data_IF_645328728711
#
_entry.id   IF_645328728711
#
_cell.length_a   1.000
_cell.length_b   1.000
_cell.length_c   1.000
_cell.angle_alpha   90.00
_cell.angle_beta   90.00
_cell.angle_gamma   90.00
#
_symmetry.space_group_name_H-M   'P 1'
#
loop_
_entity.id
_entity.type
_entity.pdbx_description
1 polymer ?
#
# COMPACT_ATOMS: atom_id res chain seq x y z
N UNK A 1 5.53 0.73 5.79
CA UNK A 1 4.18 0.69 5.68
C UNK A 1 3.99 1.16 4.26
N UNK A 2 3.00 0.83 3.61
CA UNK A 2 2.59 1.29 2.29
C UNK A 2 2.62 2.46 2.05
N UNK A 3 1.10 2.97 2.95
CA UNK A 3 0.12 4.51 2.87
C UNK A 3 1.03 5.14 3.61
N UNK A 4 1.60 5.00 5.01
CA UNK A 4 1.24 5.63 6.10
C UNK A 4 3.10 5.74 6.16
N UNK A 5 3.24 6.93 7.21
CA UNK A 5 4.71 7.24 7.82
C UNK A 5 4.80 6.60 9.36
N UNK A 6 3.43 6.20 10.01
CA UNK A 6 3.69 5.35 11.15
C UNK A 6 4.28 3.95 11.21
N UNK A 7 5.11 3.27 11.75
CA UNK A 7 5.31 1.87 11.93
C UNK A 7 4.55 0.96 12.63
N UNK A 8 4.55 -0.69 12.61
CA UNK A 8 3.73 -0.93 13.21
C UNK A 8 3.30 -0.72 14.86
N UNK A 9 4.58 -0.69 15.43
CA UNK A 9 4.45 -0.43 16.71
C UNK A 9 3.71 1.07 17.28
N UNK A 10 3.95 1.62 16.61
CA UNK A 10 3.15 3.16 16.83
C UNK A 10 1.84 2.74 16.33
N UNK A 11 1.42 2.33 15.15
CA UNK A 11 -0.05 1.95 15.17
C UNK A 11 -0.88 1.24 16.10
N UNK A 12 0.16 -0.06 16.45
CA UNK A 12 -0.31 -0.60 17.34
C UNK A 12 -0.28 -0.40 18.58
N UNK A 13 0.41 0.75 19.31
CA UNK A 13 0.48 1.69 20.57
C UNK A 13 -0.84 2.51 20.55
N UNK A 14 -1.26 3.12 19.08
CA UNK A 14 -2.35 4.13 19.25
C UNK A 14 -3.72 3.15 19.08
N UNK A 15 -3.76 1.65 18.56
CA UNK A 15 -4.40 0.50 18.94
C UNK A 15 -5.34 0.62 20.19
N UNK A 16 -4.15 -0.38 20.78
CA UNK A 16 -4.15 -0.69 21.96
C UNK A 16 -5.29 1.09 23.17
N UNK A 17 -4.31 1.74 23.50
CA UNK A 17 -4.89 3.14 23.45
C UNK A 17 -6.17 3.70 23.50
N UNK A 18 -6.54 3.06 22.15
CA UNK A 18 -8.58 3.24 21.95
C UNK A 18 -8.76 2.10 22.14
N UNK A 19 -8.09 1.34 22.58
CA UNK A 19 -9.34 0.20 23.02
C UNK A 19 -9.91 -0.79 21.58
N UNK A 20 -8.84 -0.63 20.64
CA UNK A 20 -9.20 -1.53 19.54
C UNK A 20 -8.53 -3.14 19.80
N UNK A 21 -9.61 -4.29 20.05
CA UNK A 21 -9.29 -5.33 20.16
C UNK A 21 -8.91 -6.11 19.10
N UNK A 22 -8.69 -6.09 18.10
CA UNK A 22 -7.95 -6.52 16.98
C UNK A 22 -8.13 -5.41 15.68
N UNK A 23 -7.22 -5.67 15.07
CA UNK A 23 -6.35 -5.10 14.27
C UNK A 23 -6.10 -5.86 12.81
N UNK A 24 -5.93 -5.46 11.23
CA UNK A 24 -5.13 -6.18 10.50
C UNK A 24 -4.66 -4.97 9.74
N UNK A 25 -2.97 -5.76 9.43
CA UNK A 25 -2.87 -4.69 8.59
C UNK A 25 -2.43 -4.98 7.30
N UNK A 26 -2.94 -4.62 6.21
CA UNK A 26 -2.95 -4.63 4.84
C UNK A 26 -2.15 -3.34 3.89
N UNK A 27 -1.17 -4.15 4.35
CA UNK A 27 -0.08 -2.96 3.43
C UNK A 27 0.22 -3.84 1.85
N UNK A 28 -0.01 -2.85 0.65
CA UNK A 28 0.09 -3.22 -0.48
C UNK A 28 0.74 -4.03 -0.87
N UNK A 29 0.49 -4.74 -1.69
CA UNK A 29 1.15 -6.09 -2.26
C UNK A 29 2.11 -7.04 -1.35
N UNK A 30 2.15 -6.70 -0.43
CA UNK A 30 2.81 -7.53 0.42
C UNK A 30 2.72 -7.85 2.18
N UNK A 31 2.74 -9.28 2.61
CA UNK A 31 2.70 -9.87 3.76
C UNK A 31 3.90 -9.45 4.71
N UNK A 32 5.38 -9.10 3.94
CA UNK A 32 6.26 -8.87 5.26
C UNK A 32 5.98 -7.87 6.25
N UNK A 33 6.49 -8.68 7.67
CA UNK A 33 6.05 -7.88 8.70
C UNK A 33 4.41 -8.30 9.55
N UNK A 34 4.15 -9.19 9.00
CA UNK A 34 2.94 -10.08 9.87
C UNK A 34 3.68 -10.41 11.38
N UNK A 35 4.33 -11.70 10.83
CA UNK A 35 5.02 -12.02 12.42
C UNK A 35 5.29 -10.99 13.61
N UNK A 36 6.20 -10.34 13.02
CA UNK A 36 7.03 -9.13 13.70
C UNK A 36 5.13 -8.35 14.66
N UNK A 37 4.65 -8.16 13.62
CA UNK A 37 3.12 -7.30 13.87
C UNK A 37 2.76 -8.12 15.03
N UNK A 38 2.49 -9.34 14.66
CA UNK A 38 1.52 -10.54 15.52
C UNK A 38 2.16 -10.57 16.68
N UNK A 39 3.48 -10.80 16.98
CA UNK A 39 4.39 -10.99 18.10
C UNK A 39 4.13 -9.39 19.20
N UNK A 40 4.19 -7.90 18.49
CA UNK A 40 3.92 -6.74 19.10
C UNK A 40 2.38 -6.80 19.51
N UNK A 41 1.39 -6.95 19.05
CA UNK A 41 0.23 -6.81 18.95
C UNK A 41 -0.35 -7.85 20.24
N UNK A 42 0.56 -8.90 20.60
CA UNK A 42 0.23 -9.57 21.58
C UNK A 42 0.72 -8.75 23.10
N UNK A 43 1.67 -8.06 22.79
CA UNK A 43 2.26 -7.88 24.09
C UNK A 43 1.49 -6.49 24.63
N UNK A 44 1.14 -5.94 23.41
CA UNK A 44 0.24 -4.88 23.69
C UNK A 44 -1.57 -4.69 23.81
N UNK A 45 -1.73 -6.33 23.81
CA UNK A 45 -3.25 -6.48 23.71
C UNK A 45 -3.85 -6.54 22.61
N UNK A 46 -3.38 -6.24 21.37
CA UNK A 46 -4.03 -6.09 20.01
C UNK A 46 -4.03 -7.95 19.40
N UNK A 47 -5.23 -8.45 19.57
CA UNK A 47 -5.33 -9.46 18.39
C UNK A 47 -4.97 -8.85 16.85
N UNK A 48 -3.68 -9.12 16.32
CA UNK A 48 -3.47 -9.41 14.80
C UNK A 48 -3.48 -10.28 13.69
N UNK A 49 -4.85 -9.82 12.57
CA UNK A 49 -5.46 -10.76 11.71
C UNK A 49 -4.17 -10.33 10.69
N UNK A 50 -3.75 -11.66 10.03
CA UNK A 50 -2.92 -11.43 8.68
C UNK A 50 -3.90 -10.41 7.78
N UNK A 51 -3.17 -9.92 6.84
CA UNK A 51 -3.66 -9.06 6.08
C UNK A 51 -2.28 -8.70 5.02
N UNK A 52 -3.11 -8.14 3.75
CA UNK A 52 -2.72 -7.71 2.53
C UNK A 52 -3.73 -6.85 1.52
N UNK A 53 -2.76 -5.70 1.28
CA UNK A 53 -3.96 -5.21 -0.05
C UNK A 53 -3.66 -5.41 -1.50
N UNK A 54 -3.85 -6.06 -2.37
CA UNK A 54 -3.28 -6.24 -3.78
C UNK A 54 -3.95 -5.51 -4.50
N UNK A 55 -3.03 -4.52 -5.42
CA UNK A 55 -3.53 -3.83 -5.93
C UNK A 55 -3.73 -4.55 -7.47
N UNK A 56 -4.51 -4.43 -7.59
CA UNK A 56 -5.23 -5.34 -9.03
C UNK A 56 -6.20 -4.27 -10.07
N UNK A 57 -6.17 -4.92 -11.26
CA UNK A 57 -7.19 -4.71 -12.40
C UNK A 57 -8.39 -5.28 -13.25
N UNK A 58 -9.70 -4.95 -13.00
CA UNK A 58 -10.37 -5.16 -13.51
C UNK A 58 -10.02 -5.27 -15.19
N UNK A 59 -9.66 -5.97 -15.98
CA UNK A 59 -9.28 -5.89 -17.74
C UNK A 59 -10.95 -6.12 -17.99
N UNK A 60 -11.77 -6.57 -17.28
CA UNK A 60 -13.06 -6.28 -18.33
C UNK A 60 -13.53 -4.87 -18.15
N UNK A 61 -13.61 -4.80 -16.90
CA UNK A 61 -14.42 -3.29 -17.17
C UNK A 61 -13.16 -2.13 -17.25
N UNK A 62 -12.59 -2.66 -17.51
CA UNK A 62 -11.13 -1.49 -17.60
C UNK A 62 -10.90 -0.66 -16.55
N UNK A 63 -11.00 -0.98 -15.04
CA UNK A 63 -10.23 -0.18 -13.94
C UNK A 63 -9.35 -0.92 -12.97
N UNK A 64 -9.19 0.07 -12.16
CA UNK A 64 -8.49 -0.36 -10.91
C UNK A 64 -9.26 -0.84 -10.06
N UNK A 65 -8.73 -2.08 -9.02
CA UNK A 65 -9.51 -2.31 -7.93
C UNK A 65 -8.33 -2.67 -6.69
N UNK A 66 -8.94 -3.08 -5.89
CA UNK A 66 -7.86 -3.69 -4.74
C UNK A 66 -8.77 -4.44 -4.00
N UNK A 67 -7.77 -5.43 -3.89
CA UNK A 67 -8.36 -6.73 -3.41
C UNK A 67 -7.81 -7.51 -2.01
N UNK A 68 -8.62 -6.94 -0.70
CA UNK A 68 -7.69 -7.31 0.88
C UNK A 68 -7.67 -8.84 0.52
N UNK A 69 -6.91 -9.55 1.21
CA UNK A 69 -6.74 -10.84 1.56
C UNK A 69 -6.60 -10.57 3.06
N UNK A 70 -7.56 -11.73 4.45
CA UNK A 70 -7.30 -11.43 5.80
C UNK A 70 -6.79 -12.78 6.06
N UNK A 71 -6.48 -13.07 7.36
CA UNK A 71 -6.48 -13.87 7.81
C UNK A 71 -5.18 -14.84 6.86
N UNK A 72 -4.28 -13.89 5.98
CA UNK A 72 -3.31 -14.43 5.59
C UNK A 72 -1.67 -14.82 6.23
N UNK A 73 -1.03 -15.47 6.21
CA UNK A 73 -0.03 -15.71 6.87
C UNK A 73 0.94 -15.01 6.00
N UNK A 74 2.06 -14.46 6.97
CA UNK A 74 3.41 -13.77 6.26
C UNK A 74 4.33 -15.13 5.02
N UNK A 75 4.74 -14.44 3.88
CA UNK A 75 5.54 -15.30 3.11
C UNK A 75 4.33 -16.56 2.57
N UNK A 76 2.85 -16.19 2.49
CA UNK A 76 1.72 -16.32 1.34
C UNK A 76 2.80 -17.15 -0.06
N UNK A 77 2.39 -17.68 -0.35
CA UNK A 77 3.41 -18.51 -1.72
C UNK A 77 2.61 -18.25 -2.71
N UNK A 78 1.47 -18.05 -2.58
CA UNK A 78 0.60 -17.42 -4.25
C UNK A 78 0.49 -16.28 -4.04
N UNK A 79 0.05 -15.08 -2.73
CA UNK A 79 0.12 -13.79 -2.83
C UNK A 79 1.67 -13.33 -3.36
N UNK A 80 2.72 -14.06 -2.79
CA UNK A 80 4.08 -13.75 -2.82
C UNK A 80 4.39 -14.08 -4.30
N UNK A 81 4.14 -15.39 -4.92
CA UNK A 81 4.30 -15.42 -6.35
C UNK A 81 3.43 -14.39 -7.12
N UNK A 82 2.44 -14.05 -6.83
CA UNK A 82 1.17 -12.89 -7.34
C UNK A 82 2.05 -11.41 -7.89
N UNK A 83 2.13 -10.72 -6.47
CA UNK A 83 2.55 -9.69 -6.30
C UNK A 83 4.15 -9.20 -6.51
N UNK A 84 5.02 -10.08 -6.45
CA UNK A 84 6.28 -10.40 -6.70
C UNK A 84 6.94 -8.82 -7.53
N UNK A 85 6.15 -9.37 -8.87
CA UNK A 85 6.53 -8.65 -10.50
C UNK A 85 6.24 -7.01 -9.65
N UNK A 86 4.67 -6.59 -9.07
CA UNK A 86 4.26 -5.50 -8.89
C UNK A 86 5.27 -4.79 -7.53
N UNK A 87 5.63 -5.39 -6.84
CA UNK A 87 6.63 -4.36 -5.94
C UNK A 87 8.12 -4.35 -6.63
N UNK A 88 8.54 -4.98 -7.59
CA UNK A 88 9.38 -4.78 -7.83
C UNK A 88 9.05 -3.96 -9.16
N UNK A 89 8.46 -3.45 -10.06
CA UNK A 89 7.73 -2.59 -11.03
C UNK A 89 7.20 -1.10 -10.06
N UNK A 90 6.71 -1.21 -8.65
CA UNK A 90 6.29 -0.13 -8.11
C UNK A 90 7.94 0.39 -7.68
N UNK A 91 8.89 -0.50 -7.34
CA UNK A 91 9.81 0.43 -6.27
C UNK A 91 10.38 1.05 -7.84
N UNK A 92 10.67 0.49 -8.61
CA UNK A 92 11.19 0.99 -10.37
C UNK A 92 10.51 2.45 -10.58
N UNK A 93 9.30 2.64 -10.90
CA UNK A 93 8.15 3.45 -10.95
C UNK A 93 8.91 4.65 -9.83
N UNK A 94 8.59 4.48 -8.64
CA UNK A 94 8.83 5.39 -7.67
C UNK A 94 10.14 6.26 -7.97
N UNK A 95 11.24 5.30 -7.97
CA UNK A 95 12.43 5.29 -8.15
C UNK A 95 12.50 6.79 -9.06
N UNK A 96 11.61 5.98 -10.52
CA UNK A 96 11.86 6.81 -11.89
C UNK A 96 11.14 8.36 -11.45
N UNK A 97 10.07 8.28 -10.84
CA UNK A 97 9.07 9.24 -10.25
C UNK A 97 10.18 10.55 -9.11
N UNK A 98 10.97 9.82 -8.62
CA UNK A 98 11.85 10.66 -7.77
C UNK A 98 12.54 11.22 -8.30
N UNK A 99 13.49 10.44 -9.30
CA UNK A 99 14.36 11.60 -10.38
C UNK A 99 13.46 12.43 -11.23
N UNK A 100 12.56 12.30 -11.37
CA UNK A 100 11.38 13.78 -12.33
C UNK A 100 11.83 14.70 -11.65
N UNK A 101 11.06 14.23 -10.66
CA UNK A 101 10.94 14.91 -9.56
C UNK A 101 11.83 16.45 -9.19
N UNK A 102 13.06 15.45 -8.90
CA UNK A 102 14.65 16.23 -8.65
C UNK A 102 14.70 16.88 -10.03
N UNK A 103 14.12 16.62 -11.22
CA UNK A 103 14.77 17.34 -12.69
C UNK A 103 13.90 18.46 -12.89
N UNK A 104 12.84 18.50 -12.56
CA UNK A 104 11.82 19.42 -12.74
C UNK A 104 12.34 20.14 -11.61
N UNK A 105 13.02 20.29 -10.66
CA UNK A 105 13.69 21.43 -9.62
C UNK A 105 12.43 21.24 -8.29
N UNK A 106 12.00 20.17 -8.34
CA UNK A 106 10.91 20.79 -7.22
C UNK A 106 12.14 20.07 -5.53
N UNK A 107 12.01 20.78 -4.70
CA UNK A 107 12.19 20.54 -3.15
C UNK A 107 11.85 19.56 -2.72
N UNK A 108 12.87 18.14 -2.98
CA UNK A 108 12.69 16.80 -2.70
C UNK A 108 13.84 16.51 -1.68
N UNK A 109 13.09 15.80 -0.39
CA UNK A 109 14.34 15.03 0.75
C UNK A 109 14.63 13.89 -0.22
N UNK A 110 15.68 13.50 -1.01
CA UNK A 110 15.36 12.29 -1.16
C UNK A 110 16.56 11.65 -0.40
N UNK A 111 17.02 11.82 0.62
CA UNK A 111 17.34 10.84 1.36
C UNK A 111 16.46 10.47 2.46
N UNK A 112 15.33 11.05 2.88
CA UNK A 112 14.12 10.69 3.55
C UNK A 112 13.14 10.29 2.64
N UNK A 113 13.08 9.93 1.29
CA UNK A 113 11.77 9.24 0.72
C UNK A 113 12.59 7.97 0.64
N UNK A 114 14.13 8.07 0.55
CA UNK A 114 14.73 6.49 0.62
C UNK A 114 14.79 5.75 1.43
N UNK A 115 14.90 6.53 2.44
CA UNK A 115 14.85 6.06 4.03
C UNK A 115 13.09 5.11 4.42
N UNK A 116 12.46 6.14 4.10
CA UNK A 116 10.79 5.53 4.07
C UNK A 116 10.82 4.68 3.23
N UNK A 117 11.42 4.24 2.15
CA UNK A 117 11.42 2.76 1.26
C UNK A 117 12.04 1.84 1.47
N UNK A 118 13.55 1.82 2.94
CA UNK A 118 14.12 1.03 2.98
C UNK A 118 13.59 0.38 4.42
N UNK A 119 12.64 1.56 5.18
CA UNK A 119 12.14 0.75 6.16
C UNK A 119 10.45 -0.02 5.44
N UNK A 120 10.42 0.18 4.68
CA UNK A 120 8.99 -0.14 3.87
C UNK A 120 9.59 -1.75 2.83
N UNK A 121 8.83 -2.31 2.08
CA UNK A 121 9.18 -3.65 0.60
C UNK A 121 9.45 -3.15 0.14
N UNK A 122 9.08 -1.66 -0.52
CA UNK A 122 9.34 -0.73 -1.82
C UNK A 122 9.40 0.89 -1.56
N UNK A 123 9.54 1.47 -2.29
CA UNK A 123 9.70 3.35 -2.26
C UNK A 123 7.77 3.28 -3.19
N UNK A 124 7.21 3.77 -2.31
CA UNK A 124 5.76 4.38 -2.80
C UNK A 124 5.57 5.28 -2.84
N UNK A 125 4.45 5.92 -3.64
CA UNK A 125 4.21 7.36 -3.96
C UNK A 125 3.95 8.23 -2.58
N UNK A 126 3.25 7.79 -1.62
CA UNK A 126 3.23 8.38 -0.43
C UNK A 126 4.17 8.63 0.39
N UNK A 127 5.66 8.21 0.53
CA UNK A 127 7.58 8.25 0.77
C UNK A 127 7.12 9.83 -0.02
N UNK A 128 7.14 9.64 -1.39
CA UNK A 128 8.02 10.95 -2.30
C UNK A 128 7.03 11.80 -1.73
N UNK A 129 5.69 12.05 -1.82
CA UNK A 129 4.90 12.77 -1.29
C UNK A 129 5.44 13.10 0.63
N UNK A 130 5.76 12.31 1.90
CA UNK A 130 6.12 12.29 2.67
C UNK A 130 7.21 13.39 2.77
N UNK A 131 8.34 13.48 1.75
CA UNK A 131 9.97 13.93 1.41
C UNK A 131 9.15 15.22 0.56
N UNK A 132 8.35 15.43 -0.01
CA UNK A 132 8.10 16.52 -0.97
C UNK A 132 7.29 18.19 0.01
N UNK A 133 6.47 17.32 1.04
CA UNK A 133 5.51 18.50 1.55
C UNK A 133 5.31 17.78 2.92
N UNK A 134 5.00 18.92 3.97
CA UNK A 134 4.57 18.68 5.31
C UNK A 134 2.97 19.03 5.17
N UNK A 135 2.31 19.03 4.58
CA UNK A 135 1.43 18.98 4.48
C UNK A 135 0.23 17.73 4.97
N UNK A 136 -0.51 17.79 6.09
CA UNK A 136 -1.12 16.52 6.48
C UNK A 136 -2.50 15.78 5.29
N UNK A 137 -1.76 14.35 4.95
CA UNK A 137 -3.33 13.93 4.31
C UNK A 137 -4.37 13.57 4.99
N UNK A 138 -5.55 13.13 4.58
CA UNK A 138 -5.80 14.35 3.13
C UNK A 138 -6.24 15.84 2.97
N UNK A 139 -5.58 16.47 3.87
CA UNK A 139 -5.84 17.94 3.34
C UNK A 139 -5.72 18.65 1.47
N UNK A 140 -6.22 19.60 1.44
CA UNK A 140 -6.67 20.22 0.64
C UNK A 140 -5.57 20.24 -0.46
N UNK A 141 -4.45 21.22 0.02
CA UNK A 141 -3.03 20.87 -0.17
C UNK A 141 -2.30 20.02 -0.76
N UNK A 142 -2.48 18.99 0.37
CA UNK A 142 -2.04 17.18 -0.34
C UNK A 142 -2.55 16.70 -1.49
N UNK A 143 -4.01 16.60 -1.55
CA UNK A 143 -4.40 16.36 -2.93
C UNK A 143 -4.54 17.27 -4.05
N UNK A 144 -4.09 18.09 -4.00
CA UNK A 144 -3.72 19.26 -5.01
C UNK A 144 -2.57 19.04 -5.97
N UNK A 145 -1.51 19.12 -4.73
CA UNK A 145 0.30 19.10 -4.97
C UNK A 145 -0.20 17.23 -5.32
N UNK A 146 -0.52 15.94 -4.79
CA UNK A 146 -0.66 14.92 -5.43
C UNK A 146 -1.41 14.56 -6.53
N UNK A 147 -2.73 15.23 -7.11
CA UNK A 147 -3.11 15.28 -8.71
C UNK A 147 -1.87 15.30 -9.58
N UNK A 148 -2.04 17.20 -8.98
CA UNK A 148 -0.69 17.71 -9.89
C UNK A 148 0.44 17.03 -10.56
N UNK A 149 0.95 16.16 -9.48
CA UNK A 149 2.31 15.58 -10.15
C UNK A 149 1.93 14.22 -10.37
N UNK A 150 1.53 13.28 -9.67
CA UNK A 150 0.79 12.27 -10.29
C UNK A 150 -0.23 11.25 -10.85
N UNK A 151 -0.99 12.59 -11.41
CA UNK A 151 -2.42 12.30 -12.46
C UNK A 151 -2.31 13.31 -13.37
N UNK A 152 -3.42 12.91 -14.14
CA UNK A 152 -4.11 14.09 -15.19
C UNK A 152 -2.56 14.82 -16.02
N UNK A 153 -2.07 13.96 -16.41
CA UNK A 153 -0.79 13.72 -17.10
C UNK A 153 0.39 14.76 -16.29
N UNK A 154 0.81 14.99 -14.74
CA UNK A 154 1.37 14.98 -14.18
C UNK A 154 2.71 14.80 -14.31
N UNK A 155 3.93 15.32 -14.33
CA UNK A 155 5.12 15.02 -14.63
C UNK A 155 5.34 13.27 -13.61
N UNK A 156 5.41 12.94 -12.95
CA UNK A 156 5.31 11.66 -12.10
C UNK A 156 4.04 10.82 -12.79
N UNK A 157 2.75 10.98 -13.62
CA UNK A 157 2.11 9.96 -14.40
C UNK A 157 2.37 9.17 -15.06
N UNK A 158 2.70 8.43 -14.54
CA UNK A 158 3.35 6.83 -14.56
C UNK A 158 2.46 5.58 -13.60
N UNK A 159 1.56 4.78 -14.40
CA UNK A 159 1.40 3.52 -13.75
C UNK A 159 2.37 2.18 -14.24
N UNK A 160 1.98 1.25 -13.53
CA UNK A 160 2.83 -0.09 -13.03
C UNK A 160 1.67 -1.15 -14.16
N UNK A 161 2.00 -2.30 -14.53
CA UNK A 161 1.35 -3.39 -14.58
C UNK A 161 0.41 -4.05 -13.65
N UNK A 162 -0.62 -4.14 -13.71
CA UNK A 162 -1.55 -4.70 -12.35
C UNK A 162 -1.42 -6.05 -12.78
N UNK A 163 -1.71 -6.82 -11.68
CA UNK A 163 -2.64 -8.14 -11.49
C UNK A 163 -4.11 -8.32 -12.20
N UNK A 164 -4.60 -9.69 -12.76
CA UNK A 164 -5.98 -9.47 -12.58
C UNK A 164 -6.61 -9.51 -11.41
N UNK A 165 -8.19 -9.02 -10.65
CA UNK A 165 -8.47 -8.87 -9.87
C UNK A 165 -9.21 -10.44 -9.41
N UNK A 166 -9.03 -11.25 -10.39
CA UNK A 166 -9.66 -12.90 -10.45
C UNK A 166 -8.25 -13.57 -9.96
N UNK A 167 -7.19 -13.08 -10.32
CA UNK A 167 -6.02 -13.65 -9.92
C UNK A 167 -5.87 -13.37 -8.29
N UNK A 168 -5.96 -12.10 -8.03
CA UNK A 168 -5.93 -11.69 -6.68
C UNK A 168 -6.20 -12.48 -5.73
N UNK A 169 -7.97 -12.64 -6.02
CA UNK A 169 -8.80 -13.19 -5.33
C UNK A 169 -8.31 -14.67 -4.96
N UNK A 170 -8.18 -15.54 -6.47
CA UNK A 170 -7.83 -16.65 -6.05
C UNK A 170 -6.53 -16.95 -5.62
N UNK A 171 -5.44 -16.16 -5.53
CA UNK A 171 -4.31 -16.32 -4.43
C UNK A 171 -4.60 -15.87 -3.44
N UNK A 172 -5.67 -15.03 -2.65
CA UNK A 172 -6.29 -14.89 -1.37
C UNK A 172 -6.37 -15.90 -0.68
N UNK A 173 -7.35 -16.90 -1.57
CA UNK A 173 -8.02 -18.05 -0.98
C UNK A 173 -7.02 -19.23 -1.05
N UNK A 174 -6.47 -19.83 -2.24
CA UNK A 174 -5.34 -20.28 -1.86
C UNK A 174 -4.47 -20.63 -0.90
N UNK A 175 -4.25 -19.47 -0.46
CA UNK A 175 -3.55 -18.79 0.95
C UNK A 175 -4.41 -19.15 2.71
N UNK A 176 -5.24 -19.60 2.27
CA UNK A 176 -6.65 -19.64 3.05
C UNK A 176 -6.95 -18.55 3.76
N UNK A 177 -7.00 -17.35 2.94
CA UNK A 177 -7.55 -15.97 3.31
C UNK A 177 -9.17 -15.76 2.94
N UNK A 178 -9.50 -14.71 3.50
CA UNK A 178 -11.04 -14.27 3.19
C UNK A 178 -10.27 -13.12 2.24
N UNK A 179 -11.29 -12.93 1.03
CA UNK A 179 -10.97 -12.19 -0.28
C UNK A 179 -11.75 -10.76 0.11
N UNK A 180 -11.59 -10.06 0.06
CA UNK A 180 -12.73 -8.55 0.41
C UNK A 180 -12.31 -7.57 -0.64
N UNK A 181 -13.43 -6.77 -0.92
CA UNK A 181 -13.09 -5.96 -2.04
C UNK A 181 -13.06 -4.41 -1.69
N UNK A 182 -11.65 -4.02 -1.41
CA UNK A 182 -11.36 -2.82 -0.63
C UNK A 182 -12.15 -1.42 -1.24
N UNK A 183 -12.76 -0.86 -0.47
CA UNK A 183 -13.03 0.40 -0.50
C UNK A 183 -13.95 0.79 -2.47
N UNK A 184 -15.16 0.26 -2.57
CA UNK A 184 -15.76 -0.23 -3.81
C UNK A 184 -15.95 1.47 -4.20
N UNK A 185 -16.32 2.22 -3.26
CA UNK A 185 -16.77 3.39 -3.38
C UNK A 185 -15.61 4.62 -3.92
N UNK A 186 -14.50 4.36 -3.57
CA UNK A 186 -13.70 5.16 -4.18
C UNK A 186 -13.20 5.24 -5.33
N UNK A 187 -13.03 3.69 -6.06
CA UNK A 187 -12.46 2.69 -7.07
C UNK A 187 -13.62 3.09 -8.16
N UNK A 188 -15.22 3.45 -7.73
CA UNK A 188 -16.68 3.10 -8.51
C UNK A 188 -16.69 1.36 -8.78
N UNK A 189 -16.37 0.04 -7.63
CA UNK A 189 -16.49 -1.16 -8.37
C UNK A 189 -17.71 -1.75 -7.53
N UNK A 190 -18.58 -1.13 -7.28
CA UNK A 190 -19.81 -1.54 -6.10
C UNK A 190 -20.35 -2.99 -7.21
N UNK A 191 -20.14 -2.58 -8.52
CA UNK A 191 -20.84 -3.75 -9.29
C UNK A 191 -19.51 -5.44 -9.49
N UNK A 192 -18.75 -5.50 -8.88
CA UNK A 192 -17.77 -6.49 -8.24
C UNK A 192 -18.69 -7.34 -7.22
N UNK A 193 -19.03 -6.61 -6.56
CA UNK A 193 -19.79 -7.30 -5.25
C UNK A 193 -21.41 -8.17 -5.79
#
# INVERSE_FOLDING_TARGET
MSDGSDTFEQVLEQAAQRGVERLAFTNHDTTVGLTAARELGERLGVQMVGGIEVSAYDFERGRKVHILGLGVEEGAPALAALCGSTLQQRNANSLWQLDRLVEAGYEVDVERALELGRASTCLYKQHLMAALTSEPYPSAGYRTLYRSLFKDGGICDRDIDYVDARDAVRAVVEDGGLAVLAHPGQLDSYDLL
#
